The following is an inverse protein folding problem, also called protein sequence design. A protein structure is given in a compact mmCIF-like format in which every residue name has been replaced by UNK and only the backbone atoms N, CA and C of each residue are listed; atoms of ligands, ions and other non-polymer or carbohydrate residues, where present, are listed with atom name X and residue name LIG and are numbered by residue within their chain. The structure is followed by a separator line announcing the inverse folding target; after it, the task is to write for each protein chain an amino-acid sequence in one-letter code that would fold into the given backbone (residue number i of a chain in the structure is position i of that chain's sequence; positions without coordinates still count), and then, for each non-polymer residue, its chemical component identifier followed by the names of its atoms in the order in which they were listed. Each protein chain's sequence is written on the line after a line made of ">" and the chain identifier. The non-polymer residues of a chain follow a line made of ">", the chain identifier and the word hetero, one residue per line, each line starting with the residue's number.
data_IF_038455592446
#
_entry.id   IF_038455592446
#
_cell.length_a   1.000
_cell.length_b   1.000
_cell.length_c   1.000
_cell.angle_alpha   90.00
_cell.angle_beta   90.00
_cell.angle_gamma   90.00
#
_symmetry.space_group_name_H-M   'P 1'
#
loop_
_entity.id
_entity.type
_entity.pdbx_description
1 polymer ?
#
# COMPACT_ATOMS: atom_id res chain seq x y z
N UNK A 1 2.33 0.90 13.87
CA UNK A 1 3.12 -0.09 13.09
C UNK A 1 3.16 -1.06 13.53
N UNK A 2 2.83 -2.51 12.82
CA UNK A 2 3.03 -3.76 13.01
C UNK A 2 4.60 -3.80 13.03
N UNK A 3 5.11 -4.07 14.25
CA UNK A 3 6.31 -3.86 14.55
C UNK A 3 6.81 -5.47 14.26
N UNK A 4 5.99 -6.41 14.58
CA UNK A 4 6.60 -7.75 14.65
C UNK A 4 5.46 -8.59 14.06
N UNK A 5 5.88 -10.26 13.83
CA UNK A 5 5.35 -11.34 13.38
C UNK A 5 3.68 -11.42 14.33
N UNK A 6 4.44 -11.65 15.78
CA UNK A 6 3.14 -11.64 16.53
C UNK A 6 2.42 -10.76 16.82
N UNK A 7 2.65 -9.32 16.69
CA UNK A 7 1.27 -7.81 16.53
C UNK A 7 0.60 -9.02 15.60
N UNK A 8 1.46 -9.01 14.14
CA UNK A 8 0.59 -9.23 12.78
C UNK A 8 -0.92 -10.16 13.19
N UNK A 9 -0.04 -11.41 13.90
CA UNK A 9 -0.89 -12.51 13.81
C UNK A 9 -1.94 -12.73 15.13
N UNK A 10 -2.16 -11.80 16.17
CA UNK A 10 -2.59 -11.20 16.78
C UNK A 10 -3.83 -10.18 16.19
N UNK A 11 -3.31 -9.59 15.80
CA UNK A 11 -4.48 -8.82 14.65
C UNK A 11 -5.39 -9.99 13.83
N UNK A 12 -4.64 -10.78 13.13
CA UNK A 12 -5.23 -11.34 11.92
C UNK A 12 -6.02 -12.32 12.86
N UNK A 13 -5.72 -12.72 13.72
CA UNK A 13 -6.92 -13.65 14.69
C UNK A 13 -7.96 -12.99 15.04
N UNK A 14 -7.98 -11.66 15.62
CA UNK A 14 -8.65 -10.59 15.76
C UNK A 14 -9.88 -10.39 14.94
N UNK A 15 -9.66 -10.54 13.59
CA UNK A 15 -10.35 -9.81 12.46
C UNK A 15 -10.97 -11.15 11.60
N UNK A 16 -10.13 -12.47 11.67
CA UNK A 16 -10.25 -13.47 10.72
C UNK A 16 -11.84 -13.77 10.73
N UNK A 17 -12.32 -13.69 11.76
CA UNK A 17 -13.96 -14.04 12.02
C UNK A 17 -15.01 -12.81 11.81
N UNK A 18 -14.35 -11.53 11.84
CA UNK A 18 -15.06 -10.19 11.69
C UNK A 18 -15.30 -9.74 10.61
N UNK A 19 -16.58 -10.10 9.20
CA UNK A 19 -16.65 -9.50 8.31
C UNK A 19 -16.55 -8.25 7.91
N UNK A 20 -15.00 -7.98 8.20
CA UNK A 20 -15.03 -6.54 8.20
C UNK A 20 -14.49 -5.60 7.02
N UNK A 21 -14.35 -4.82 6.28
CA UNK A 21 -13.65 -4.20 5.41
C UNK A 21 -12.25 -4.00 5.10
N UNK A 22 -10.94 -4.62 5.33
CA UNK A 22 -9.58 -4.27 6.16
C UNK A 22 -9.35 -3.68 5.33
N UNK A 23 -8.38 -2.29 5.73
CA UNK A 23 -7.38 -2.04 4.57
C UNK A 23 -5.75 -1.71 5.45
N UNK A 24 -4.84 -1.97 4.68
CA UNK A 24 -3.86 -2.49 5.18
C UNK A 24 -2.42 -1.44 5.06
N UNK A 25 -1.91 -0.75 5.77
CA UNK A 25 -1.05 0.14 5.26
C UNK A 25 0.38 -0.58 5.67
N UNK A 26 0.98 -0.91 4.68
CA UNK A 26 2.53 -1.74 5.09
C UNK A 26 3.64 -0.80 5.37
N UNK A 27 3.31 -0.03 6.18
CA UNK A 27 4.45 1.10 7.37
C UNK A 27 5.82 -0.20 7.10
N UNK A 28 6.64 0.35 6.21
CA UNK A 28 7.89 -0.85 5.99
C UNK A 28 9.16 -0.11 6.14
N UNK A 29 9.05 1.17 5.95
CA UNK A 29 10.25 2.22 5.06
C UNK A 29 10.19 2.87 6.20
N UNK A 30 11.25 3.54 6.83
CA UNK A 30 11.45 4.85 7.75
C UNK A 30 11.62 5.97 6.84
N UNK A 31 11.03 7.41 7.34
CA UNK A 31 11.72 8.20 6.51
C UNK A 31 13.53 8.68 6.32
N UNK A 32 14.16 7.67 6.80
CA UNK A 32 15.54 7.91 6.74
C UNK A 32 16.11 6.40 5.78
N UNK A 33 14.74 5.51 5.31
CA UNK A 33 15.05 4.48 4.23
C UNK A 33 15.56 3.56 5.00
N UNK A 34 15.71 3.03 6.19
CA UNK A 34 15.93 2.15 6.60
C UNK A 34 14.75 1.34 7.25
N UNK A 35 14.80 -0.16 6.35
CA UNK A 35 13.91 -1.42 6.87
C UNK A 35 13.33 -1.21 8.17
N UNK A 36 12.46 -0.84 8.76
CA UNK A 36 11.63 -1.35 9.70
C UNK A 36 11.54 -2.56 10.42
N UNK A 37 11.13 -3.12 9.03
CA UNK A 37 10.51 -4.67 9.66
C UNK A 37 11.31 -6.10 9.29
N UNK A 38 11.71 -6.29 10.80
CA UNK A 38 12.73 -7.55 10.64
C UNK A 38 12.13 -8.33 9.49
N UNK A 39 12.75 -9.42 8.52
CA UNK A 39 12.25 -10.25 7.77
C UNK A 39 10.94 -11.12 8.07
N UNK A 40 11.35 -11.51 9.48
CA UNK A 40 9.62 -12.29 9.29
C UNK A 40 8.29 -11.64 9.47
N UNK A 41 8.33 -10.95 9.97
CA UNK A 41 7.32 -9.77 9.96
C UNK A 41 7.03 -8.81 8.78
N UNK A 42 7.53 -9.24 7.65
CA UNK A 42 7.46 -9.22 5.97
C UNK A 42 6.96 -10.63 6.04
N UNK A 43 7.76 -11.55 6.06
CA UNK A 43 7.01 -12.35 5.78
C UNK A 43 5.25 -12.43 6.45
N UNK A 44 5.44 -12.55 7.48
CA UNK A 44 4.01 -12.21 8.17
C UNK A 44 2.96 -11.61 7.42
N UNK A 45 3.31 -10.39 7.35
CA UNK A 45 2.86 -9.34 6.46
C UNK A 45 2.00 -9.73 4.96
N UNK A 46 2.72 -10.83 4.36
CA UNK A 46 2.60 -10.97 3.21
C UNK A 46 1.84 -12.16 3.09
N UNK A 47 1.71 -13.16 3.95
CA UNK A 47 1.36 -14.42 4.31
C UNK A 47 -0.34 -14.74 5.04
N UNK A 48 0.12 -13.82 6.17
CA UNK A 48 -1.16 -13.91 6.64
C UNK A 48 -1.98 -12.80 6.73
N UNK A 49 -1.80 -11.26 6.37
CA UNK A 49 -2.66 -10.27 6.54
C UNK A 49 -2.63 -10.04 5.43
N UNK A 50 -2.21 -9.63 4.07
CA UNK A 50 -2.57 -8.96 2.97
C UNK A 50 -3.49 -10.00 2.53
N UNK A 51 -3.86 -11.73 2.52
CA UNK A 51 -4.65 -12.50 2.05
C UNK A 51 -6.16 -11.92 2.93
N UNK A 52 -6.12 -11.26 3.52
CA UNK A 52 -7.93 -11.20 4.12
C UNK A 52 -8.01 -9.35 3.85
N UNK A 53 -6.93 -8.46 3.54
CA UNK A 53 -7.01 -7.66 3.36
C UNK A 53 -7.96 -7.48 2.52
N UNK A 54 -8.90 -6.06 2.62
CA UNK A 54 -9.82 -5.79 1.48
C UNK A 54 -9.02 -5.13 0.35
N UNK A 55 -8.32 -4.14 1.14
CA UNK A 55 -7.12 -2.77 0.53
C UNK A 55 -5.98 -3.12 0.96
N UNK A 56 -4.64 -2.93 -0.18
CA UNK A 56 -3.45 -2.87 1.08
C UNK A 56 -3.04 -0.98 0.35
N UNK A 57 -2.35 -0.23 0.60
CA UNK A 57 -1.90 0.61 0.47
C UNK A 57 -0.58 1.17 -0.09
N UNK A 58 0.67 0.63 -0.42
CA UNK A 58 2.19 0.53 -0.43
C UNK A 58 2.35 2.19 -1.28
N UNK A 59 3.36 2.84 -0.86
CA UNK A 59 3.96 4.21 -1.24
C UNK A 59 5.11 3.53 -2.57
N UNK A 60 5.97 4.28 -3.00
CA UNK A 60 6.81 3.42 -4.01
C UNK A 60 8.23 3.00 -3.51
N UNK A 61 8.49 3.62 -2.26
CA UNK A 61 9.34 2.72 -1.44
C UNK A 61 8.84 1.09 -0.75
N UNK A 62 7.74 1.36 -0.35
CA UNK A 62 6.86 0.22 0.31
C UNK A 62 7.02 -0.99 -1.10
N UNK A 63 6.92 -0.41 -1.69
CA UNK A 63 6.01 -1.56 -3.23
C UNK A 63 7.40 -1.90 -3.51
N UNK A 64 8.41 -1.31 -3.79
CA UNK A 64 9.90 -1.56 -4.14
C UNK A 64 10.39 -2.76 -3.32
N UNK A 65 10.12 -2.82 -2.01
CA UNK A 65 10.50 -3.72 -1.03
C UNK A 65 9.84 -5.00 -1.24
N UNK A 66 8.54 -4.62 -1.03
CA UNK A 66 7.36 -6.25 -1.36
C UNK A 66 7.91 -6.52 -2.60
N UNK A 67 8.64 -6.31 -4.19
CA UNK A 67 8.88 -6.52 -5.06
C UNK A 67 10.40 -6.49 -5.11
N UNK A 68 10.54 -7.53 -4.19
CA UNK A 68 12.69 -7.19 -4.59
C UNK A 68 13.43 -6.94 -4.68
N UNK A 69 13.13 -5.34 -4.08
CA UNK A 69 13.85 -4.40 -4.70
C UNK A 69 13.83 -3.55 -6.21
N UNK A 70 12.24 -3.71 -6.69
CA UNK A 70 12.12 -3.43 -8.26
C UNK A 70 12.29 -1.70 -8.23
N UNK A 71 12.83 -1.09 -9.62
CA UNK A 71 12.33 0.80 -9.66
C UNK A 71 11.00 0.54 -10.00
N UNK A 72 10.38 1.45 -9.31
CA UNK A 72 9.01 2.19 -9.53
C UNK A 72 9.70 3.05 -9.75
N UNK A 73 9.44 4.33 -11.31
CA UNK A 73 9.62 5.32 -11.81
C UNK A 73 9.00 6.18 -12.67
N UNK A 74 7.62 5.48 -13.37
CA UNK A 74 7.00 5.93 -13.89
C UNK A 74 5.01 5.29 -13.53
N UNK A 75 4.20 5.94 -13.74
CA UNK A 75 2.60 5.11 -13.70
C UNK A 75 2.56 4.36 -14.03
N UNK A 76 3.12 3.51 -15.39
CA UNK A 76 3.04 2.62 -15.72
C UNK A 76 3.89 1.65 -14.71
N UNK A 77 4.71 2.12 -14.80
CA UNK A 77 5.73 1.03 -12.98
C UNK A 77 4.79 0.32 -12.01
N UNK A 78 3.95 1.85 -11.61
CA UNK A 78 2.82 1.43 -10.45
C UNK A 78 1.76 0.73 -11.00
N UNK A 79 1.31 0.85 -12.27
CA UNK A 79 0.17 -0.38 -12.88
C UNK A 79 0.79 -1.75 -12.62
N UNK A 80 1.94 -2.05 -13.30
CA UNK A 80 2.44 -3.09 -13.31
C UNK A 80 2.77 -3.60 -11.63
N UNK A 81 3.35 -2.77 -11.04
CA UNK A 81 3.56 -3.39 -9.49
C UNK A 81 2.05 -3.07 -8.68
N UNK A 82 1.41 -2.55 -8.65
CA UNK A 82 0.02 -2.95 -8.48
C UNK A 82 -0.84 -4.38 -8.57
N UNK A 83 -0.49 -4.70 -10.25
CA UNK A 83 -0.39 -6.18 -10.38
C UNK A 83 -0.19 -7.16 -9.59
N UNK A 84 1.41 -7.12 -9.52
CA UNK A 84 1.88 -8.09 -9.52
C UNK A 84 1.95 -8.15 -7.69
N UNK A 85 1.45 -7.08 -6.81
CA UNK A 85 1.51 -7.01 -5.55
C UNK A 85 0.05 -7.48 -5.02
N UNK A 86 -1.00 -7.52 -6.24
CA UNK A 86 -2.21 -8.55 -5.93
C UNK A 86 -1.78 -9.42 -6.08
N UNK A 87 -1.13 -10.07 -6.99
CA UNK A 87 -0.70 -11.55 -7.00
C UNK A 87 0.16 -12.11 -5.95
N UNK A 88 0.97 -11.26 -5.66
CA UNK A 88 1.94 -11.85 -4.06
C UNK A 88 0.92 -11.55 -3.11
N UNK A 89 0.59 -10.50 -2.63
CA UNK A 89 -0.46 -10.70 -1.16
C UNK A 89 -1.72 -11.31 -1.12
N UNK A 90 -2.50 -11.65 -1.96
CA UNK A 90 -3.81 -12.00 -2.95
C UNK A 90 -4.96 -11.12 -2.17
N UNK A 91 -4.26 -9.81 -2.13
CA UNK A 91 -5.71 -9.33 -1.27
C UNK A 91 -6.96 -8.55 -2.61
N UNK A 92 -7.88 -8.16 -1.91
CA UNK A 92 -8.77 -7.89 -3.30
C UNK A 92 -8.78 -6.54 -4.21
N UNK A 93 -8.02 -5.37 -3.59
CA UNK A 93 -7.68 -4.62 -4.33
C UNK A 93 -6.36 -3.88 -4.28
N UNK A 94 -5.35 -2.97 -4.81
CA UNK A 94 -4.01 -2.70 -4.14
C UNK A 94 -4.33 -1.30 -4.82
N UNK A 95 -3.72 -0.32 -3.96
CA UNK A 95 -3.49 1.76 -4.54
C UNK A 95 -1.92 1.36 -3.70
N UNK A 96 -1.38 1.92 -5.04
CA UNK A 96 0.00 2.33 -4.81
C UNK A 96 0.03 3.89 -4.82
N UNK A 97 0.89 4.20 -3.50
CA UNK A 97 0.63 5.61 -3.84
C UNK A 97 2.13 6.20 -4.24
N UNK A 98 2.07 7.34 -5.42
CA UNK A 98 2.87 7.92 -5.92
C UNK A 98 2.99 9.22 -5.87
N UNK A 99 3.24 9.33 -4.31
CA UNK A 99 3.69 10.90 -3.45
C UNK A 99 5.40 10.87 -3.74
N UNK A 100 5.71 9.67 -4.22
CA UNK A 100 7.95 9.59 -4.25
C UNK A 100 7.64 9.64 -5.95
N UNK A 101 6.74 10.24 -6.79
CA UNK A 101 7.23 10.41 -8.01
C UNK A 101 7.47 11.55 -8.20
N UNK A 102 8.91 11.86 -8.96
CA UNK A 102 9.34 13.58 -9.05
C UNK A 102 9.25 13.72 -10.29
N UNK A 103 7.85 14.92 -9.79
CA UNK A 103 6.75 15.35 -10.93
C UNK A 103 6.01 16.46 -10.22
N UNK A 104 5.81 17.28 -11.11
CA UNK A 104 4.61 18.82 -10.94
C UNK A 104 3.27 17.87 -10.12
N UNK A 105 2.85 16.76 -10.78
CA UNK A 105 1.55 16.12 -10.66
C UNK A 105 1.60 14.55 -9.22
N UNK A 106 1.12 14.61 -8.85
CA UNK A 106 1.01 13.18 -7.46
C UNK A 106 0.08 12.48 -8.02
N UNK A 107 0.59 11.19 -8.84
CA UNK A 107 -0.53 10.12 -9.25
C UNK A 107 -0.84 9.05 -8.10
N UNK A 108 -1.45 8.38 -7.98
CA UNK A 108 -1.63 7.15 -7.17
C UNK A 108 -3.03 5.99 -8.14
N UNK A 109 -2.64 4.76 -8.01
CA UNK A 109 -3.08 4.11 -9.09
C UNK A 109 -4.08 2.95 -8.16
N UNK A 110 -4.69 2.70 -8.38
CA UNK A 110 -5.67 1.86 -7.89
C UNK A 110 -6.05 0.58 -8.98
N UNK A 111 -5.38 -0.62 -8.56
CA UNK A 111 -6.11 -1.85 -9.15
C UNK A 111 -7.02 -2.76 -8.08
N UNK A 112 -8.13 -3.30 -9.35
CA UNK A 112 -9.78 -3.85 -8.82
C UNK A 112 -9.45 -5.45 -9.37
N UNK A 113 -8.16 -6.13 -9.95
CA UNK A 113 -8.12 -7.05 -10.29
C UNK A 113 -8.66 -7.30 -12.05
N UNK A 114 -9.21 -6.49 -12.66
CA UNK A 114 -9.66 -6.30 -14.14
C UNK A 114 -9.45 -4.72 -15.06
N UNK A 115 -8.96 -3.75 -13.81
CA UNK A 115 -8.90 -2.12 -14.77
C UNK A 115 -8.09 -1.44 -13.14
N UNK A 116 -7.53 -0.43 -14.16
CA UNK A 116 -6.73 0.67 -13.02
C UNK A 116 -7.75 1.89 -12.83
N UNK A 117 -7.84 3.01 -12.12
CA UNK A 117 -8.42 3.88 -11.55
C UNK A 117 -6.54 4.72 -11.57
N UNK A 118 -6.48 6.04 -11.87
CA UNK A 118 -5.50 6.97 -11.62
C UNK A 118 -6.40 8.21 -11.00
N UNK A 119 -6.00 8.65 -9.25
CA UNK A 119 -6.21 9.14 -8.98
C UNK A 119 -4.96 10.99 -8.94
N UNK A 120 -5.56 11.77 -9.51
CA UNK A 120 -4.15 12.78 -9.49
C UNK A 120 -4.12 13.89 -9.08
N UNK A 121 -3.59 15.13 -8.44
CA UNK A 121 -3.50 15.97 -7.84
C UNK A 121 -2.17 16.46 -8.20
N UNK A 122 -2.12 18.10 -7.99
CA UNK A 122 -1.05 18.90 -8.03
C UNK A 122 -0.28 18.72 -7.03
N UNK A 123 0.70 18.87 -7.17
CA UNK A 123 1.65 18.65 -6.00
C UNK A 123 1.76 19.45 -5.00
N UNK A 124 1.61 19.76 -4.06
CA UNK A 124 1.85 20.76 -2.55
C UNK A 124 3.42 20.67 -2.53
N UNK A 125 3.80 21.87 -2.84
CA UNK A 125 5.52 21.88 -1.93
C UNK A 125 5.21 22.93 -1.04
N UNK A 126 5.40 21.74 0.60
CA UNK A 126 5.17 22.26 1.79
C UNK A 126 6.73 21.50 2.33
N UNK A 127 7.21 22.52 3.45
CA UNK A 127 8.44 21.96 4.12
C UNK A 127 8.40 21.18 5.29
N UNK A 128 6.99 20.67 5.78
CA UNK A 128 7.06 19.64 6.68
C UNK A 128 7.34 18.22 6.09
N UNK A 129 8.36 17.66 6.71
CA UNK A 129 9.14 16.72 6.50
C UNK A 129 8.77 15.13 7.63
N UNK A 130 7.62 15.63 8.88
CA UNK A 130 7.44 14.87 9.55
C UNK A 130 6.02 14.13 9.62
N UNK A 131 5.89 13.00 9.30
CA UNK A 131 4.60 12.00 9.40
C UNK A 131 4.09 11.68 8.09
N UNK A 132 4.40 12.46 6.84
CA UNK A 132 3.98 12.37 5.52
C UNK A 132 5.13 12.49 4.47
N UNK A 133 5.20 11.35 4.32
CA UNK A 133 5.59 11.00 2.61
C UNK A 133 5.09 12.09 1.50
N UNK A 134 5.90 12.93 0.95
CA UNK A 134 5.73 14.13 0.11
C UNK A 134 4.52 14.23 -0.49
N UNK A 135 3.44 14.28 -0.01
CA UNK A 135 1.95 14.83 -1.03
C UNK A 135 1.24 13.88 0.19
N UNK A 136 -0.12 15.18 0.85
CA UNK A 136 -1.21 14.76 1.36
C UNK A 136 -2.07 13.96 0.75
N UNK A 137 -1.93 12.63 0.11
CA UNK A 137 -3.01 12.04 0.06
C UNK A 137 -4.35 12.16 0.73
N UNK A 138 -4.92 12.91 0.99
CA UNK A 138 -5.97 13.10 1.99
C UNK A 138 -7.02 11.47 1.47
N UNK A 139 -7.26 10.78 2.55
CA UNK A 139 -7.88 9.48 2.61
C UNK A 139 -9.18 9.67 2.81
N UNK A 140 -9.52 10.91 2.79
CA UNK A 140 -10.96 11.40 2.86
C UNK A 140 -12.08 10.53 1.37
N UNK A 141 -12.54 9.71 2.04
CA UNK A 141 -14.01 8.78 2.15
C UNK A 141 -13.62 8.16 0.26
N UNK A 142 -12.98 6.80 0.45
CA UNK A 142 -13.40 5.62 0.01
C UNK A 142 -14.46 4.97 0.28
N UNK A 143 -15.73 5.03 -0.78
CA UNK A 143 -16.58 4.15 -0.84
C UNK A 143 -16.09 3.20 -1.94
N UNK A 144 -15.98 1.98 -1.57
CA UNK A 144 -16.03 0.61 -2.56
C UNK A 144 -17.64 0.71 -2.88
N UNK A 145 -17.54 0.72 -4.13
CA UNK A 145 -18.51 0.37 -4.27
C UNK A 145 -19.01 -1.60 -4.53
N UNK A 146 -19.56 -1.45 -4.08
CA UNK A 146 -19.23 -3.27 -4.39
C UNK A 146 -20.40 -3.33 -5.37
N UNK A 147 -20.59 -3.63 -6.86
CA UNK A 147 -21.01 -4.02 -7.23
C UNK A 147 -21.60 -5.52 -7.42
N UNK A 148 -22.85 -5.68 -6.76
CA UNK A 148 -23.04 -7.50 -6.68
C UNK A 148 -23.09 -7.70 -8.10
N UNK A 149 -22.60 -8.62 -8.52
CA UNK A 149 -23.57 -10.23 -9.08
C UNK A 149 -22.67 -11.30 -9.12
#
# INVERSE_FOLDING_TARGET
>A
MLASADIIRCVVDAVAHRNLPLVVDPVMVSTSGHRLLQSEAHRSLVTDLFPIALLITPNLPEASVLLDGRVIASVTDMQQAAVDLMALGRSKFVLVKGGHLESDTVVDVLYDGESFDLFSSPRVHTTNTHGSSKGDTSLGSWRVHTQGS
#
